data_IF_286682510810
#
_entry.id   IF_286682510810
#
_cell.length_a   1.000
_cell.length_b   1.000
_cell.length_c   1.000
_cell.angle_alpha   90.00
_cell.angle_beta   90.00
_cell.angle_gamma   90.00
#
_symmetry.space_group_name_H-M   'P 1'
#
loop_
_entity.id
_entity.type
_entity.pdbx_description
1 polymer ?
#
# COMPACT_ATOMS: atom_id res chain seq x y z
N UNK A 1 65.89 41.02 -41.13
CA UNK A 1 65.52 41.51 -39.54
C UNK A 1 64.87 40.65 -38.95
N UNK A 2 66.13 40.25 -37.99
CA UNK A 2 65.22 39.90 -36.58
C UNK A 2 64.91 41.32 -35.87
N UNK A 3 64.20 41.33 -34.52
CA UNK A 3 64.64 40.95 -33.25
C UNK A 3 63.23 39.84 -32.78
N UNK A 4 62.73 38.57 -31.86
CA UNK A 4 63.36 38.45 -30.63
C UNK A 4 62.38 38.59 -29.69
N UNK A 5 62.62 37.44 -28.52
CA UNK A 5 60.93 37.75 -27.31
C UNK A 5 61.96 38.58 -26.40
N UNK A 6 60.84 38.02 -25.22
CA UNK A 6 61.57 37.77 -24.68
C UNK A 6 60.42 36.48 -23.10
N UNK A 7 61.09 35.71 -22.66
CA UNK A 7 60.40 35.02 -21.62
C UNK A 7 60.65 35.57 -20.22
N UNK A 8 60.04 34.93 -18.80
CA UNK A 8 60.23 34.93 -17.79
C UNK A 8 59.43 33.71 -16.79
N UNK A 9 60.74 33.05 -16.05
CA UNK A 9 60.43 32.70 -15.00
C UNK A 9 59.93 32.83 -13.76
N UNK A 10 59.24 32.20 -12.73
CA UNK A 10 60.42 32.15 -11.35
C UNK A 10 58.73 30.78 -10.97
N UNK A 11 59.01 30.44 -9.73
CA UNK A 11 60.09 29.89 -9.07
C UNK A 11 59.05 29.33 -7.35
N UNK A 12 59.72 27.84 -7.33
CA UNK A 12 59.13 27.26 -5.99
C UNK A 12 60.32 27.76 -5.18
N UNK A 13 59.61 27.78 -4.00
CA UNK A 13 61.04 27.32 -2.95
C UNK A 13 60.10 26.27 -2.19
N UNK A 14 61.57 25.78 -1.07
CA UNK A 14 61.28 24.35 -0.70
C UNK A 14 61.51 24.53 1.28
N UNK A 15 60.91 22.96 1.26
CA UNK A 15 60.84 22.41 2.65
C UNK A 15 61.73 22.92 3.81
N UNK A 16 61.44 23.02 4.44
CA UNK A 16 62.25 22.76 5.71
C UNK A 16 61.12 21.39 6.69
N UNK A 17 62.25 20.25 7.37
CA UNK A 17 62.06 19.24 8.29
C UNK A 17 62.60 19.94 9.18
N UNK A 18 62.27 19.62 10.72
CA UNK A 18 62.92 18.99 11.73
C UNK A 18 62.00 18.04 12.70
N UNK A 19 62.89 17.20 13.49
CA UNK A 19 62.14 15.78 13.40
C UNK A 19 62.04 16.47 15.14
N UNK A 20 61.69 15.75 16.21
CA UNK A 20 61.53 14.59 17.04
C UNK A 20 60.69 14.06 17.90
N UNK A 21 60.44 13.33 18.33
CA UNK A 21 59.85 11.91 19.46
C UNK A 21 59.26 12.78 20.65
N UNK A 22 58.28 11.73 21.19
CA UNK A 22 57.55 11.97 22.30
C UNK A 22 56.27 10.75 22.95
N UNK A 23 56.93 9.84 23.44
CA UNK A 23 55.75 9.02 24.14
C UNK A 23 54.49 8.74 23.50
N UNK A 24 54.20 7.77 23.93
CA UNK A 24 52.94 7.12 24.41
C UNK A 24 52.98 6.94 25.66
N UNK A 25 51.83 7.38 26.10
CA UNK A 25 50.74 6.70 27.35
C UNK A 25 49.76 6.34 27.26
N UNK A 26 49.68 5.37 28.16
CA UNK A 26 47.79 4.91 27.81
C UNK A 26 46.90 5.28 29.40
N UNK A 27 45.70 5.71 29.00
CA UNK A 27 44.72 5.60 30.09
C UNK A 27 43.71 5.24 29.53
N UNK A 28 42.89 5.13 30.33
CA UNK A 28 41.74 3.54 31.14
C UNK A 28 40.90 2.70 30.93
N UNK A 29 41.03 1.68 31.37
CA UNK A 29 39.90 0.71 31.70
C UNK A 29 38.59 1.35 32.06
N UNK A 30 37.67 1.51 31.31
CA UNK A 30 36.40 1.60 31.54
C UNK A 30 35.68 -0.22 32.23
N UNK A 31 35.77 -0.35 33.74
CA UNK A 31 35.05 -1.15 33.65
C UNK A 31 33.59 -1.61 33.69
N UNK A 32 32.79 -2.39 32.82
CA UNK A 32 31.86 -2.69 32.69
C UNK A 32 31.36 -3.69 34.16
N UNK A 33 30.11 -3.59 34.68
CA UNK A 33 29.33 -4.32 35.41
C UNK A 33 28.63 -5.50 35.22
N UNK A 34 29.59 -6.79 35.14
CA UNK A 34 28.80 -7.89 34.99
C UNK A 34 27.52 -8.02 35.88
N UNK A 35 26.25 -8.11 34.66
CA UNK A 35 24.94 -8.57 35.72
C UNK A 35 24.73 -10.42 36.08
N UNK A 36 24.39 -10.46 37.21
CA UNK A 36 24.57 -11.86 37.88
C UNK A 36 23.22 -12.86 37.02
N UNK A 37 23.98 -13.88 36.55
CA UNK A 37 22.43 -14.80 36.20
C UNK A 37 21.71 -15.33 36.94
N UNK A 38 20.40 -15.24 36.67
CA UNK A 38 19.38 -16.16 37.64
C UNK A 38 18.95 -17.50 37.51
N UNK A 39 19.90 -18.52 37.81
CA UNK A 39 19.44 -20.03 37.32
C UNK A 39 17.74 -20.19 38.31
N UNK A 40 16.93 -20.56 37.52
CA UNK A 40 15.73 -21.06 38.25
C UNK A 40 16.24 -22.33 38.38
N UNK A 41 15.81 -23.33 39.55
CA UNK A 41 16.06 -24.56 39.82
C UNK A 41 14.73 -25.12 39.55
N UNK A 42 15.02 -26.47 39.09
CA UNK A 42 14.24 -27.63 38.60
C UNK A 42 13.88 -28.30 39.67
N UNK A 43 12.85 -28.96 40.45
CA UNK A 43 12.79 -29.99 41.14
C UNK A 43 11.20 -30.01 40.91
N UNK A 44 10.46 -31.24 40.65
CA UNK A 44 9.98 -32.23 40.85
C UNK A 44 9.91 -33.82 41.32
N UNK A 45 8.90 -34.73 42.01
CA UNK A 45 7.52 -34.40 42.53
C UNK A 45 7.82 -35.76 44.00
N UNK A 46 6.85 -35.93 44.30
CA UNK A 46 5.89 -37.37 43.93
C UNK A 46 4.50 -37.21 44.03
N UNK A 47 4.08 -38.73 43.19
CA UNK A 47 2.79 -38.83 43.36
C UNK A 47 2.64 -39.79 44.72
N UNK A 48 1.01 -39.65 44.42
CA UNK A 48 0.30 -40.99 44.60
C UNK A 48 -1.38 -41.10 44.04
N UNK A 49 -2.14 -41.89 43.38
CA UNK A 49 -3.02 -42.54 43.76
C UNK A 49 -3.81 -43.29 44.45
N UNK A 50 -5.34 -44.02 44.32
CA UNK A 50 -6.41 -43.67 43.59
C UNK A 50 -7.27 -43.97 44.60
N UNK A 51 -8.58 -43.60 44.81
CA UNK A 51 -10.25 -43.64 44.95
C UNK A 51 -10.92 -43.43 44.26
N UNK A 52 -12.12 -44.15 43.98
CA UNK A 52 -13.09 -44.44 43.10
C UNK A 52 -14.88 -44.04 43.47
N UNK A 53 -15.48 -43.29 42.98
CA UNK A 53 -16.69 -43.95 43.17
C UNK A 53 -17.77 -42.97 44.30
N UNK A 54 -19.18 -42.55 44.23
CA UNK A 54 -20.23 -42.61 43.16
C UNK A 54 -20.64 -40.92 42.49
N UNK A 55 -21.33 -40.89 41.55
CA UNK A 55 -22.69 -40.08 41.13
C UNK A 55 -23.84 -39.77 42.13
N UNK A 56 -24.17 -38.01 42.40
CA UNK A 56 -25.43 -38.03 42.91
C UNK A 56 -25.69 -36.33 42.53
N UNK A 57 -27.33 -36.33 41.67
CA UNK A 57 -27.96 -35.44 41.06
C UNK A 57 -28.76 -34.49 42.25
N UNK A 58 -27.97 -33.25 42.09
CA UNK A 58 -28.66 -32.05 42.76
C UNK A 58 -28.51 -30.81 41.68
N UNK A 59 -29.88 -30.48 41.26
CA UNK A 59 -30.40 -29.33 40.81
C UNK A 59 -29.69 -28.08 41.76
N UNK A 60 -29.77 -26.79 41.70
CA UNK A 60 -30.05 -25.53 41.03
C UNK A 60 -29.36 -24.40 40.82
N UNK A 61 -30.02 -23.78 39.70
CA UNK A 61 -29.32 -22.34 39.20
C UNK A 61 -28.54 -21.44 40.01
N UNK A 62 -27.44 -20.65 39.16
CA UNK A 62 -26.92 -19.74 38.96
C UNK A 62 -26.54 -19.39 37.46
N UNK A 63 -26.03 -18.10 36.97
CA UNK A 63 -25.99 -17.34 36.03
C UNK A 63 -24.57 -17.27 35.87
N UNK A 64 -24.45 -16.82 34.62
CA UNK A 64 -23.52 -16.60 33.61
C UNK A 64 -22.57 -16.88 32.80
N UNK A 65 -22.47 -16.78 31.99
CA UNK A 65 -21.01 -16.90 30.87
C UNK A 65 -21.40 -17.88 28.95
N UNK A 66 -21.96 -16.60 28.38
CA UNK A 66 -22.13 -17.21 26.65
C UNK A 66 -20.70 -17.37 26.10
N UNK A 67 -19.80 -18.27 26.42
CA UNK A 67 -18.80 -18.76 25.47
C UNK A 67 -18.38 -20.02 25.08
N UNK A 68 -19.15 -20.24 23.64
CA UNK A 68 -18.97 -21.14 22.78
C UNK A 68 -19.58 -20.83 21.71
N UNK A 69 -19.30 -20.64 20.23
CA UNK A 69 -19.46 -20.36 19.24
C UNK A 69 -17.91 -20.30 18.24
N UNK A 70 -17.51 -22.03 18.35
CA UNK A 70 -16.49 -22.18 17.19
C UNK A 70 -16.77 -23.68 17.37
N UNK A 71 -16.54 -23.79 16.22
CA UNK A 71 -16.88 -25.31 15.14
C UNK A 71 -18.12 -25.09 14.72
N UNK A 72 -18.02 -24.56 13.22
CA UNK A 72 -18.72 -25.14 12.35
C UNK A 72 -18.38 -24.41 10.99
N UNK A 73 -17.07 -24.25 10.71
CA UNK A 73 -16.59 -23.57 9.16
C UNK A 73 -16.19 -24.99 8.64
N UNK A 74 -17.49 -25.79 7.21
CA UNK A 74 -17.26 -26.49 6.38
C UNK A 74 -15.64 -26.28 5.71
N UNK A 75 -14.42 -27.28 5.92
CA UNK A 75 -13.48 -27.36 4.68
C UNK A 75 -13.56 -26.71 3.47
N UNK A 76 -13.12 -26.18 2.90
CA UNK A 76 -13.42 -26.53 1.47
C UNK A 76 -11.87 -26.93 0.98
N UNK A 77 -13.08 -28.22 -0.10
CA UNK A 77 -12.14 -29.18 -0.58
C UNK A 77 -11.31 -28.13 -1.63
N UNK A 78 -10.10 -28.32 -1.70
CA UNK A 78 -9.42 -28.34 -2.81
C UNK A 78 -9.39 -29.29 -3.51
N UNK A 79 -10.21 -28.91 -4.98
CA UNK A 79 -10.10 -29.51 -5.53
C UNK A 79 -9.08 -28.34 -6.72
N UNK A 80 -7.97 -28.74 -7.27
CA UNK A 80 -7.17 -28.00 -8.21
C UNK A 80 -7.66 -28.01 -9.39
N UNK A 81 -8.79 -27.07 -9.63
CA UNK A 81 -8.75 -27.29 -11.10
C UNK A 81 -7.84 -25.83 -11.38
N UNK A 82 -6.89 -26.75 -12.57
CA UNK A 82 -5.80 -25.90 -13.34
C UNK A 82 -6.56 -23.96 -13.73
N UNK A 83 -5.73 -23.39 -13.73
CA UNK A 83 -5.39 -22.07 -13.78
C UNK A 83 -4.36 -22.08 -15.11
N UNK A 84 -5.23 -22.42 -16.03
CA UNK A 84 -4.12 -22.16 -17.48
C UNK A 84 -5.32 -21.79 -18.49
N UNK A 85 -4.86 -20.83 -19.03
CA UNK A 85 -5.81 -19.94 -20.02
C UNK A 85 -7.18 -19.78 -19.80
N UNK A 86 -7.09 -18.25 -19.00
CA UNK A 86 -7.94 -17.74 -18.96
C UNK A 86 -7.61 -16.54 -20.12
N UNK A 87 -8.44 -16.23 -21.17
CA UNK A 87 -8.02 -15.38 -21.74
C UNK A 87 -8.52 -14.26 -21.46
N UNK A 88 -8.48 -13.09 -21.47
CA UNK A 88 -9.39 -11.75 -20.92
C UNK A 88 -10.50 -11.84 -21.44
N UNK A 89 -11.52 -12.42 -20.57
CA UNK A 89 -13.00 -12.01 -21.20
C UNK A 89 -13.44 -10.84 -20.69
N UNK A 90 -13.00 -9.69 -21.57
CA UNK A 90 -14.19 -8.35 -21.33
C UNK A 90 -15.37 -8.93 -21.42
N UNK A 91 -15.48 -7.81 -19.73
CA UNK A 91 -17.19 -7.69 -19.57
C UNK A 91 -17.07 -7.69 -17.80
N UNK A 92 -16.19 -8.10 -17.01
CA UNK A 92 -16.95 -8.17 -15.90
C UNK A 92 -16.39 -6.40 -15.02
N UNK A 93 -17.24 -6.27 -14.55
CA UNK A 93 -17.40 -4.92 -13.65
C UNK A 93 -16.30 -5.14 -12.74
N UNK A 94 -15.50 -3.74 -12.49
CA UNK A 94 -14.41 -3.66 -11.49
C UNK A 94 -15.25 -3.36 -10.04
N UNK A 95 -15.83 -4.17 -9.20
CA UNK A 95 -16.34 -3.51 -7.75
C UNK A 95 -15.56 -3.73 -6.92
N UNK A 96 -14.90 -4.78 -6.52
CA UNK A 96 -13.48 -4.35 -5.48
C UNK A 96 -12.37 -4.38 -5.63
N UNK A 97 -11.24 -3.44 -5.10
CA UNK A 97 -10.25 -3.23 -5.08
C UNK A 97 -9.05 -3.96 -3.76
N UNK A 98 -7.96 -3.80 -3.96
CA UNK A 98 -7.37 -4.30 -2.99
C UNK A 98 -5.66 -3.20 -3.31
N UNK A 99 -4.88 -2.77 -2.68
CA UNK A 99 -3.55 -1.86 -2.92
C UNK A 99 -3.06 -2.88 -2.06
N UNK A 100 -1.50 -3.68 -2.68
CA UNK A 100 -0.59 -3.80 -2.08
C UNK A 100 0.54 -3.29 -2.44
N UNK A 101 1.45 -2.46 -0.96
CA UNK A 101 2.32 -1.40 -0.85
C UNK A 101 3.51 -2.23 -0.81
N UNK A 102 4.36 -2.23 -1.14
CA UNK A 102 5.73 -3.23 -1.61
C UNK A 102 7.06 -2.47 -1.07
N UNK A 103 7.47 -2.24 0.22
CA UNK A 103 8.60 -1.29 0.04
C UNK A 103 9.17 -1.40 1.57
N UNK A 104 10.32 -1.61 2.02
CA UNK A 104 10.88 -1.35 3.49
C UNK A 104 10.77 0.00 3.75
N UNK A 105 11.46 0.66 2.87
CA UNK A 105 10.63 1.89 2.94
C UNK A 105 9.39 3.16 3.55
N UNK A 106 8.48 2.49 2.61
CA UNK A 106 7.33 2.45 2.66
C UNK A 106 6.59 2.26 4.64
N UNK A 107 7.41 1.16 5.15
CA UNK A 107 7.04 1.08 6.54
C UNK A 107 7.19 2.63 7.32
N UNK A 108 8.09 3.48 6.68
CA UNK A 108 8.41 4.37 7.48
C UNK A 108 7.72 5.51 6.88
N UNK A 109 5.89 5.54 6.48
CA UNK A 109 5.22 6.28 6.32
C UNK A 109 5.02 6.93 5.28
N UNK A 110 5.87 7.03 3.69
CA UNK A 110 5.03 7.37 2.65
C UNK A 110 4.49 6.75 2.15
N UNK A 111 3.30 7.08 2.06
CA UNK A 111 2.08 5.71 1.22
C UNK A 111 1.61 6.72 0.27
N UNK A 112 1.32 5.79 -1.25
CA UNK A 112 0.30 5.89 -2.25
C UNK A 112 -1.57 5.46 -1.73
N UNK A 113 -1.81 4.70 0.01
CA UNK A 113 -2.53 4.40 -0.24
C UNK A 113 -3.97 5.58 0.07
N UNK A 114 -3.46 6.51 0.30
CA UNK A 114 -4.96 7.54 0.02
C UNK A 114 -5.11 7.95 -1.01
N UNK A 115 -4.43 8.21 -2.02
CA UNK A 115 -4.61 8.69 -3.39
C UNK A 115 -5.17 7.35 -4.12
N UNK A 116 -4.76 5.90 -3.85
CA UNK A 116 -5.94 5.18 -4.45
C UNK A 116 -7.31 4.85 -3.84
N UNK A 117 -7.52 5.09 -2.24
CA UNK A 117 -8.53 5.02 -1.70
C UNK A 117 -9.33 5.97 -2.17
N UNK A 118 -9.09 7.45 -2.76
CA UNK A 118 -9.65 8.79 -3.40
C UNK A 118 -9.92 7.88 -4.67
N UNK A 119 -9.19 7.32 -5.66
CA UNK A 119 -9.49 7.41 -6.70
C UNK A 119 -10.45 5.70 -6.84
N UNK A 120 -9.84 5.14 -5.62
CA UNK A 120 -11.40 3.98 -5.89
C UNK A 120 -12.77 4.72 -5.76
N UNK A 121 -12.89 5.84 -4.46
CA UNK A 121 -14.12 6.11 -3.83
C UNK A 121 -14.51 7.04 -5.34
N UNK A 122 -14.19 7.82 -5.95
CA UNK A 122 -14.84 8.60 -7.16
C UNK A 122 -14.55 7.50 -8.60
N UNK A 123 -14.19 6.95 -8.51
CA UNK A 123 -14.82 5.24 -9.42
C UNK A 123 -16.02 4.52 -9.54
N UNK A 124 -16.12 4.10 -8.16
CA UNK A 124 -16.99 3.34 -7.46
C UNK A 124 -16.55 2.12 -7.48
N UNK A 125 -15.54 2.07 -7.12
CA UNK A 125 -15.09 0.62 -6.63
C UNK A 125 -14.79 0.90 -5.09
N UNK A 126 -15.18 -0.53 -4.64
CA UNK A 126 -14.83 -0.79 -3.28
C UNK A 126 -13.08 -0.66 -2.67
N UNK A 127 -12.95 -0.14 -2.54
CA UNK A 127 -11.47 -0.71 -1.64
C UNK A 127 -11.57 -1.61 -0.41
N UNK A 128 -11.08 -2.36 -0.38
CA UNK A 128 -11.82 -3.50 0.76
C UNK A 128 -10.33 -4.02 1.65
N UNK A 129 -8.92 -3.82 1.10
CA UNK A 129 -8.16 -4.20 1.46
C UNK A 129 -6.47 -3.09 1.38
N UNK A 130 -5.76 -2.76 2.03
CA UNK A 130 -4.62 -2.31 2.17
C UNK A 130 -3.92 -3.28 2.73
N UNK A 131 -2.78 -3.33 1.90
CA UNK A 131 -1.62 -4.34 2.59
C UNK A 131 -0.11 -3.39 2.40
N UNK A 132 0.62 -3.23 3.78
CA UNK A 132 1.93 -3.18 2.89
C UNK A 132 3.05 -4.16 3.89
N UNK A 133 3.89 -4.39 3.01
CA UNK A 133 4.29 -5.36 2.83
C UNK A 133 6.25 -5.17 2.65
N UNK A 134 7.14 -5.83 3.28
CA UNK A 134 8.50 -5.84 2.94
C UNK A 134 8.85 -6.26 1.40
N UNK A 135 10.40 -6.03 1.23
CA UNK A 135 10.52 -6.25 -0.08
C UNK A 135 11.01 -7.63 -0.47
N UNK A 136 10.44 -8.64 0.34
CA UNK A 136 10.18 -10.21 0.10
C UNK A 136 9.65 -11.21 -0.32
N UNK A 137 10.13 -12.05 -1.21
CA UNK A 137 9.71 -12.70 -2.10
C UNK A 137 8.45 -13.37 -1.77
N UNK A 138 8.65 -14.59 -0.54
CA UNK A 138 7.66 -15.55 -0.16
C UNK A 138 6.63 -14.40 0.13
N UNK A 139 6.03 -13.50 0.80
CA UNK A 139 5.41 -12.40 1.51
C UNK A 139 4.86 -11.98 0.41
N UNK A 140 5.79 -11.02 -0.96
CA UNK A 140 4.69 -10.71 -2.11
C UNK A 140 4.04 -11.42 -2.55
N UNK A 141 4.56 -13.05 -3.26
CA UNK A 141 3.86 -13.49 -3.24
C UNK A 141 2.78 -14.92 -2.82
N UNK A 142 2.66 -14.80 -1.81
CA UNK A 142 1.52 -14.81 -0.55
C UNK A 142 0.26 -14.07 -0.80
N UNK A 143 0.99 -12.73 -0.67
CA UNK A 143 -0.40 -11.24 -0.52
C UNK A 143 -1.05 -11.45 -2.18
N UNK A 144 -0.15 -11.60 -3.10
CA UNK A 144 -0.24 -11.17 -4.37
C UNK A 144 -1.18 -12.25 -5.00
N UNK A 145 -1.20 -13.44 -5.18
CA UNK A 145 -2.18 -14.44 -4.93
C UNK A 145 -3.29 -14.40 -4.40
N UNK A 146 -3.50 -14.29 -2.72
CA UNK A 146 -4.68 -14.25 -1.89
C UNK A 146 -5.22 -12.99 -2.16
N UNK A 147 -4.60 -11.95 -2.59
CA UNK A 147 -5.47 -10.44 -3.50
C UNK A 147 -5.81 -11.19 -4.39
N UNK A 148 -5.33 -11.31 -5.58
CA UNK A 148 -5.56 -11.14 -6.83
C UNK A 148 -7.24 -12.27 -7.04
N UNK A 149 -7.19 -13.41 -6.18
CA UNK A 149 -8.30 -14.36 -5.72
C UNK A 149 -9.66 -14.07 -5.01
N UNK A 150 -9.37 -12.72 -4.07
CA UNK A 150 -10.23 -12.20 -3.71
C UNK A 150 -11.15 -10.76 -4.29
N UNK A 151 -10.20 -10.15 -4.79
CA UNK A 151 -11.02 -9.00 -5.23
C UNK A 151 -10.96 -8.69 -7.01
N UNK A 152 -11.74 -8.05 -7.32
CA UNK A 152 -11.42 -7.69 -9.02
C UNK A 152 -10.46 -6.94 -9.58
N UNK A 153 -9.57 -6.08 -8.58
CA UNK A 153 -9.06 -5.09 -9.21
C UNK A 153 -7.83 -5.07 -7.76
N UNK A 154 -6.65 -5.68 -8.24
CA UNK A 154 -5.41 -5.34 -7.46
C UNK A 154 -4.29 -4.22 -8.13
N UNK A 155 -3.44 -3.38 -7.03
CA UNK A 155 -3.06 -2.74 -7.65
C UNK A 155 -1.94 -2.52 -6.91
N UNK A 156 -0.46 -3.02 -6.98
CA UNK A 156 0.94 -2.57 -6.05
C UNK A 156 1.38 -1.65 -6.32
N UNK A 157 2.31 -0.69 -5.72
CA UNK A 157 3.05 0.15 -5.27
C UNK A 157 4.61 -0.02 -4.58
N UNK A 158 5.25 -0.23 -5.64
CA UNK A 158 6.98 0.01 -5.37
C UNK A 158 7.75 -1.17 -5.64
N UNK A 159 8.61 -1.37 -5.43
CA UNK A 159 9.64 -2.62 -6.02
C UNK A 159 9.90 -2.95 -7.48
N UNK A 160 9.85 -2.04 -8.28
CA UNK A 160 9.74 -1.84 -9.88
C UNK A 160 11.11 -1.03 -10.24
N UNK A 161 12.01 -0.37 -9.32
CA UNK A 161 13.17 0.27 -10.00
C UNK A 161 14.10 -0.22 -10.23
N UNK A 162 15.44 0.26 -10.29
CA UNK A 162 16.52 -0.81 -10.67
C UNK A 162 17.72 -1.64 -10.20
N UNK A 163 17.04 -1.47 -8.17
CA UNK A 163 17.64 -1.53 -7.55
C UNK A 163 17.93 -3.45 -7.21
N UNK A 164 18.07 -4.11 -6.29
CA UNK A 164 18.39 -5.33 -6.20
C UNK A 164 17.23 -6.16 -5.66
N UNK A 165 17.14 -4.96 -4.31
CA UNK A 165 15.81 -4.90 -3.78
C UNK A 165 14.09 -4.88 -4.24
N UNK A 166 14.64 -4.08 -5.70
CA UNK A 166 13.31 -4.13 -6.61
C UNK A 166 12.70 -5.45 -7.04
N UNK A 167 11.65 -6.48 -6.52
CA UNK A 167 11.80 -7.53 -6.91
C UNK A 167 10.27 -8.08 -6.93
N UNK A 168 9.42 -6.94 -7.46
CA UNK A 168 8.29 -7.48 -7.42
C UNK A 168 7.72 -8.19 -9.23
N UNK A 169 8.51 -7.81 -9.40
CA UNK A 169 8.20 -8.23 -11.04
C UNK A 169 8.66 -10.31 -10.77
N UNK A 170 9.91 -10.47 -10.15
CA UNK A 170 10.06 -11.30 -10.41
C UNK A 170 9.57 -12.58 -8.85
N UNK A 171 8.68 -11.74 -8.31
CA UNK A 171 7.73 -12.12 -7.41
C UNK A 171 6.57 -13.00 -7.97
N UNK A 172 5.59 -11.63 -8.47
CA UNK A 172 4.86 -12.13 -9.68
C UNK A 172 4.65 -13.04 -10.57
N UNK A 173 6.07 -13.14 -11.12
CA UNK A 173 6.43 -14.35 -12.10
C UNK A 173 6.30 -15.46 -11.52
N UNK A 174 6.63 -15.27 -9.98
CA UNK A 174 6.74 -16.69 -9.34
C UNK A 174 5.35 -16.86 -8.91
N UNK A 175 4.55 -16.08 -8.41
CA UNK A 175 3.24 -15.91 -7.94
C UNK A 175 2.06 -16.81 -9.16
N UNK A 176 2.36 -16.00 -10.54
CA UNK A 176 1.21 -16.65 -11.62
C UNK A 176 2.10 -17.70 -12.62
N UNK A 177 3.08 -17.80 -12.47
CA UNK A 177 3.89 -18.94 -13.57
C UNK A 177 3.77 -18.26 -14.58
N UNK A 178 4.48 -17.11 -14.70
CA UNK A 178 4.56 -16.30 -15.64
C UNK A 178 6.14 -16.01 -16.30
N UNK A 179 6.71 -16.51 -17.18
CA UNK A 179 7.72 -16.37 -17.65
C UNK A 179 8.88 -14.82 -17.59
N UNK A 180 9.46 -14.66 -17.32
CA UNK A 180 10.17 -12.94 -17.34
C UNK A 180 10.75 -12.41 -18.22
N UNK A 181 10.38 -11.98 -19.43
CA UNK A 181 10.74 -11.40 -20.55
C UNK A 181 10.73 -10.24 -21.04
N UNK A 182 12.13 -10.09 -21.48
CA UNK A 182 12.42 -8.51 -22.19
C UNK A 182 11.56 -7.80 -22.76
N UNK A 183 10.47 -6.90 -22.45
CA UNK A 183 9.84 -6.04 -23.15
C UNK A 183 10.50 -5.14 -23.89
N UNK A 184 10.78 -5.10 -25.66
CA UNK A 184 11.31 -4.54 -26.50
C UNK A 184 10.88 -2.94 -26.73
N UNK A 185 9.35 -3.08 -26.89
CA UNK A 185 8.65 -1.81 -27.21
C UNK A 185 8.71 -1.07 -25.33
N UNK A 186 9.14 -1.66 -24.60
CA UNK A 186 9.19 -0.56 -23.36
C UNK A 186 10.75 -0.27 -23.31
N UNK A 187 11.71 -1.24 -23.39
CA UNK A 187 12.68 -0.90 -23.46
C UNK A 187 13.34 0.38 -24.39
N UNK A 188 12.64 0.01 -25.75
CA UNK A 188 13.05 1.32 -27.03
C UNK A 188 12.22 2.74 -26.03
N UNK A 189 11.48 2.65 -25.55
CA UNK A 189 10.55 3.77 -25.54
C UNK A 189 11.19 4.05 -23.80
N UNK A 190 11.69 3.63 -23.12
CA UNK A 190 12.79 4.03 -21.57
C UNK A 190 14.28 4.68 -22.69
N UNK A 191 14.88 4.31 -23.78
CA UNK A 191 15.74 4.30 -24.09
C UNK A 191 15.70 6.28 -25.28
N UNK A 192 14.62 5.77 -25.54
CA UNK A 192 14.06 7.37 -26.35
C UNK A 192 13.56 8.76 -25.45
N UNK A 193 13.27 8.12 -23.98
CA UNK A 193 12.88 9.44 -23.00
C UNK A 193 13.21 9.24 -21.72
N UNK A 194 15.01 8.52 -21.55
CA UNK A 194 15.76 8.64 -21.00
C UNK A 194 16.38 10.00 -20.89
N UNK A 195 16.55 10.87 -19.73
CA UNK A 195 17.60 12.16 -19.51
C UNK A 195 18.70 11.37 -18.43
N UNK A 196 19.94 11.92 -19.52
CA UNK A 196 20.89 11.79 -18.67
C UNK A 196 21.15 12.48 -17.24
N UNK A 197 21.25 11.54 -16.54
CA UNK A 197 22.09 11.65 -15.28
C UNK A 197 23.03 12.33 -14.53
N UNK A 198 23.03 13.65 -14.00
CA UNK A 198 24.41 14.20 -13.68
C UNK A 198 25.10 13.21 -13.13
N UNK A 199 24.80 12.22 -12.30
CA UNK A 199 25.70 11.34 -11.71
C UNK A 199 26.49 10.20 -12.42
N UNK A 200 25.50 9.78 -13.99
CA UNK A 200 25.89 9.23 -14.75
C UNK A 200 26.32 10.16 -16.56
N UNK A 201 27.51 10.68 -16.13
CA UNK A 201 27.30 11.89 -17.74
C UNK A 201 27.79 10.80 -18.89
N UNK A 202 28.95 10.04 -18.53
CA UNK A 202 29.03 9.05 -19.66
C UNK A 202 28.20 7.81 -19.88
N UNK A 203 26.81 7.86 -19.54
CA UNK A 203 25.94 6.43 -19.96
C UNK A 203 25.87 6.37 -21.07
N UNK A 204 26.00 5.10 -21.64
CA UNK A 204 25.88 4.39 -23.11
C UNK A 204 24.78 3.65 -23.10
N UNK A 205 23.99 3.67 -23.88
CA UNK A 205 23.27 2.49 -23.99
C UNK A 205 23.82 1.22 -25.24
N UNK A 206 24.66 1.37 -25.64
CA UNK A 206 25.40 0.81 -26.58
C UNK A 206 26.57 -0.31 -25.64
N UNK A 207 26.78 0.14 -24.64
CA UNK A 207 28.02 -0.26 -24.22
C UNK A 207 27.39 -1.36 -23.27
N UNK A 208 27.88 -2.80 -22.81
CA UNK A 208 27.65 -3.54 -21.73
C UNK A 208 27.96 -2.66 -20.11
N UNK A 209 27.00 -2.39 -19.11
CA UNK A 209 27.22 -1.73 -18.04
C UNK A 209 26.80 -2.45 -17.14
N UNK A 210 27.02 -2.63 -15.65
CA UNK A 210 25.77 -3.08 -14.48
C UNK A 210 24.78 -1.62 -14.50
N UNK A 211 25.25 -0.30 -14.50
CA UNK A 211 24.30 0.85 -15.38
C UNK A 211 22.67 0.30 -16.34
N UNK A 212 23.47 -0.49 -17.23
CA UNK A 212 22.73 -0.36 -18.44
C UNK A 212 21.71 -1.91 -18.19
N UNK A 213 22.43 -2.84 -17.81
CA UNK A 213 21.81 -3.83 -16.97
C UNK A 213 20.83 -3.51 -15.64
N UNK A 214 21.07 -2.91 -15.17
CA UNK A 214 20.35 -2.66 -13.79
C UNK A 214 18.85 -1.72 -14.83
N UNK A 215 18.79 -0.56 -15.55
CA UNK A 215 18.09 -0.18 -16.61
C UNK A 215 16.90 -1.41 -17.07
N UNK A 216 17.58 -2.13 -17.43
CA UNK A 216 16.83 -3.39 -18.53
C UNK A 216 16.20 -3.99 -17.69
N UNK A 217 16.42 -4.68 -15.87
CA UNK A 217 16.01 -5.19 -15.20
C UNK A 217 14.15 -4.54 -15.16
N UNK A 218 14.16 -3.24 -15.16
CA UNK A 218 13.07 -2.42 -14.84
C UNK A 218 11.63 -2.80 -16.50
N UNK A 219 12.59 -3.38 -17.60
CA UNK A 219 11.53 -3.64 -19.09
C UNK A 219 11.64 -5.16 -19.25
N UNK A 220 11.85 -6.04 -17.90
CA UNK A 220 11.71 -7.52 -17.85
C UNK A 220 10.72 -7.41 -17.07
N UNK A 221 9.16 -8.51 -17.67
CA UNK A 221 8.38 -8.14 -17.27
C UNK A 221 7.57 -9.96 -17.26
N UNK A 222 7.02 -10.29 -15.93
CA UNK A 222 6.05 -11.46 -16.38
C UNK A 222 5.07 -11.37 -16.86
N UNK A 223 5.03 -11.81 -18.10
CA UNK A 223 4.13 -11.77 -18.95
C UNK A 223 3.90 -13.35 -19.29
N UNK A 224 2.40 -13.57 -19.63
CA UNK A 224 1.75 -14.91 -19.91
C UNK A 224 1.66 -14.89 -21.65
N UNK A 225 2.24 -16.27 -22.60
CA UNK A 225 1.83 -16.07 -23.70
C UNK A 225 3.13 -17.39 -23.95
N UNK A 226 3.15 -17.38 -25.36
CA UNK A 226 4.13 -18.37 -25.75
C UNK A 226 5.39 -17.62 -26.10
N UNK A 227 5.44 -16.42 -25.89
CA UNK A 227 6.72 -15.72 -26.43
C UNK A 227 6.43 -14.58 -27.72
N UNK A 228 5.19 -14.42 -27.74
CA UNK A 228 5.10 -13.59 -29.07
C UNK A 228 4.94 -12.41 -28.90
N UNK A 229 4.62 -11.16 -30.43
CA UNK A 229 5.01 -9.85 -30.53
C UNK A 229 4.25 -9.15 -29.62
N UNK A 230 4.20 -7.93 -29.89
CA UNK A 230 3.99 -7.22 -28.44
C UNK A 230 2.44 -6.54 -28.86
N UNK A 231 2.29 -7.15 -30.19
CA UNK A 231 0.20 -7.76 -30.17
C UNK A 231 -0.29 -8.60 -29.38
N UNK A 232 0.55 -9.51 -29.02
CA UNK A 232 0.04 -10.44 -27.53
C UNK A 232 -0.02 -10.52 -26.47
N UNK A 233 0.99 -8.69 -26.00
CA UNK A 233 0.90 -8.43 -24.83
C UNK A 233 0.01 -7.37 -24.54
N UNK A 234 -0.66 -6.58 -25.47
CA UNK A 234 -1.54 -5.34 -25.59
C UNK A 234 -2.10 -5.46 -24.38
N UNK A 235 -2.58 -6.30 -23.90
CA UNK A 235 -4.08 -6.26 -22.36
C UNK A 235 -3.14 -6.71 -21.14
N UNK A 236 -1.68 -6.68 -21.29
CA UNK A 236 -0.77 -7.05 -20.00
C UNK A 236 0.00 -5.81 -19.96
N UNK A 237 0.46 -5.33 -21.14
CA UNK A 237 1.14 -4.20 -21.01
C UNK A 237 0.59 -2.79 -21.36
N UNK A 238 0.27 -2.17 -20.28
CA UNK A 238 -0.83 -0.97 -20.55
C UNK A 238 -0.05 0.13 -20.60
N UNK A 239 -0.30 1.48 -21.63
CA UNK A 239 0.76 3.16 -21.98
C UNK A 239 -0.21 3.75 -21.10
N UNK A 240 -0.91 4.26 -20.26
CA UNK A 240 -2.01 5.06 -19.39
C UNK A 240 -1.35 6.56 -20.03
N UNK A 241 0.15 7.19 -19.75
CA UNK A 241 0.53 8.15 -19.93
C UNK A 241 1.46 8.13 -20.87
N UNK A 242 1.10 9.06 -22.07
CA UNK A 242 2.09 8.67 -23.34
C UNK A 242 3.56 9.75 -23.30
N UNK A 243 3.59 10.33 -22.29
CA UNK A 243 5.02 11.16 -21.84
C UNK A 243 5.26 10.30 -20.57
N UNK A 244 5.38 9.08 -20.21
CA UNK A 244 5.61 7.98 -19.93
C UNK A 244 6.55 6.75 -20.49
N UNK A 245 7.75 6.52 -19.88
CA UNK A 245 8.35 5.18 -20.78
C UNK A 245 7.30 4.41 -19.80
N UNK A 246 7.73 4.02 -18.62
CA UNK A 246 7.26 3.15 -17.44
C UNK A 246 5.77 3.04 -17.78
N UNK A 247 5.51 1.50 -18.07
CA UNK A 247 3.73 1.13 -18.33
C UNK A 247 3.32 0.57 -16.92
N UNK A 248 1.61 0.08 -17.07
CA UNK A 248 1.00 -0.38 -15.97
C UNK A 248 1.29 -1.91 -16.44
N UNK A 249 1.81 -2.61 -15.63
CA UNK A 249 1.71 -4.40 -16.40
C UNK A 249 0.62 -4.92 -15.43
N UNK A 250 -0.05 -5.61 -16.01
CA UNK A 250 -1.39 -6.68 -15.87
C UNK A 250 -0.86 -8.14 -15.61
N UNK A 251 -0.66 -8.60 -14.46
CA UNK A 251 -0.24 -9.73 -14.25
C UNK A 251 -0.90 -10.83 -13.67
N UNK A 252 -1.56 -11.89 -13.73
CA UNK A 252 -2.25 -12.91 -13.19
C UNK A 252 -3.97 -11.96 -13.59
N UNK A 253 -4.33 -12.01 -14.96
CA UNK A 253 -5.15 -11.09 -15.17
C UNK A 253 -6.19 -9.88 -14.41
N UNK A 254 -5.43 -9.49 -13.01
CA UNK A 254 -6.04 -8.41 -12.58
C UNK A 254 -4.90 -7.59 -11.47
N UNK A 255 -3.76 -8.13 -11.61
CA UNK A 255 -2.57 -7.46 -10.36
C UNK A 255 -2.37 -6.75 -11.61
N UNK A 256 -2.48 -5.38 -11.45
CA UNK A 256 -1.98 -3.73 -11.98
C UNK A 256 -0.40 -3.62 -11.51
N UNK A 257 0.64 -3.01 -11.89
CA UNK A 257 1.46 -3.02 -11.35
C UNK A 257 2.48 -1.53 -11.60
N UNK A 258 2.55 -1.26 -10.52
CA UNK A 258 2.71 0.55 -10.44
C UNK A 258 4.21 1.12 -9.70
N UNK A 259 4.51 1.46 -9.95
CA UNK A 259 6.01 2.75 -9.42
C UNK A 259 5.66 2.71 -7.85
N UNK A 260 6.13 2.93 -6.92
CA UNK A 260 5.78 3.55 -5.74
C UNK A 260 6.19 5.11 -5.60
N UNK A 261 6.99 5.33 -6.64
CA UNK A 261 7.08 6.85 -6.23
C UNK A 261 5.57 7.76 -6.40
N UNK A 262 5.52 8.49 -5.92
CA UNK A 262 3.57 8.91 -5.96
C UNK A 262 3.64 9.46 -7.33
N UNK A 263 4.34 10.83 -8.01
CA UNK A 263 4.03 11.38 -8.94
C UNK A 263 3.50 10.23 -9.99
N UNK A 264 4.94 9.29 -10.22
CA UNK A 264 4.37 8.39 -11.19
C UNK A 264 2.96 7.61 -10.74
N UNK A 265 2.40 7.11 -9.65
CA UNK A 265 1.81 6.14 -8.98
C UNK A 265 0.53 7.27 -9.94
N UNK A 266 -0.18 8.47 -9.04
CA UNK A 266 -0.96 8.88 -9.49
C UNK A 266 -1.35 9.06 -10.57
N UNK A 267 -0.51 9.62 -11.47
CA UNK A 267 -0.58 9.73 -13.00
C UNK A 267 -0.56 9.06 -13.45
N UNK A 268 -0.37 7.37 -13.44
CA UNK A 268 -0.40 6.36 -14.15
C UNK A 268 -2.23 5.78 -14.00
N UNK A 269 -2.79 5.72 -12.77
CA UNK A 269 -3.33 5.32 -12.11
C UNK A 269 -4.87 6.29 -12.27
N UNK A 270 -4.42 7.30 -12.72
CA UNK A 270 -5.43 8.29 -13.16
C UNK A 270 -5.39 7.46 -14.99
N UNK A 271 -4.47 7.64 -15.54
CA UNK A 271 -4.59 7.00 -17.09
C UNK A 271 -5.12 5.70 -16.70
N UNK A 272 -4.79 4.92 -16.24
CA UNK A 272 -5.38 4.02 -16.06
C UNK A 272 -7.28 3.39 -16.11
N UNK A 273 -7.61 4.51 -14.95
CA UNK A 273 -8.92 4.81 -15.11
C UNK A 273 -9.52 5.36 -16.69
N UNK A 274 -9.04 5.71 -17.32
CA UNK A 274 -9.51 6.24 -18.62
C UNK A 274 -9.62 4.64 -19.25
N UNK A 275 -8.57 4.06 -19.12
CA UNK A 275 -8.59 2.92 -20.72
C UNK A 275 -9.74 1.62 -19.85
N UNK A 276 -9.95 1.85 -18.13
CA UNK A 276 -10.49 0.85 -17.20
C UNK A 276 -12.23 1.71 -17.52
N UNK A 277 -12.57 2.93 -17.79
CA UNK A 277 -13.81 3.49 -17.40
C UNK A 277 -15.23 2.43 -18.24
N UNK A 278 -15.01 1.85 -18.71
CA UNK A 278 -15.78 0.50 -19.40
C UNK A 278 -16.54 0.02 -18.26
N UNK A 279 -15.71 -0.61 -17.38
CA UNK A 279 -15.48 -1.30 -15.93
C UNK A 279 -16.21 -0.73 -14.92
N UNK A 280 -15.39 0.42 -14.94
CA UNK A 280 -15.60 1.09 -13.10
C UNK A 280 -16.47 1.13 -12.83
N UNK A 281 -17.15 1.54 -11.99
CA UNK A 281 -18.53 2.07 -11.42
C UNK A 281 -18.72 3.25 -11.83
N UNK A 282 -20.11 3.90 -10.69
CA UNK A 282 -20.29 5.30 -10.95
C UNK A 282 -20.19 5.77 -9.85
N UNK A 283 -19.20 6.99 -10.10
CA UNK A 283 -18.71 7.53 -8.45
C UNK A 283 -19.43 7.72 -7.41
N UNK A 284 -19.25 7.58 -6.46
CA UNK A 284 -19.70 7.63 -4.93
C UNK A 284 -20.23 8.67 -4.68
N UNK A 285 -21.33 9.24 -4.29
CA UNK A 285 -21.82 10.69 -3.41
C UNK A 285 -21.38 10.55 -1.93
N UNK A 286 -20.83 11.64 -1.39
CA UNK A 286 -20.64 11.66 -0.28
C UNK A 286 -21.87 13.03 0.23
N UNK A 287 -22.27 12.68 1.50
CA UNK A 287 -22.70 14.20 2.73
C UNK A 287 -22.18 14.52 3.32
N UNK A 288 -21.83 15.29 4.03
CA UNK A 288 -21.35 15.90 5.46
C UNK A 288 -22.46 16.36 5.89
N UNK A 289 -22.82 16.18 7.47
CA UNK A 289 -23.37 17.22 8.07
C UNK A 289 -22.37 17.41 9.42
N UNK A 290 -22.08 18.63 9.37
CA UNK A 290 -21.23 18.88 10.98
C UNK A 290 -23.01 18.84 12.19
N UNK A 291 -22.50 18.79 13.64
CA UNK A 291 -23.16 18.41 14.71
C UNK A 291 -22.65 19.09 15.71
N UNK A 292 -23.48 19.75 16.76
CA UNK A 292 -22.63 19.89 18.31
C UNK A 292 -22.96 18.71 18.42
N UNK A 293 -23.41 17.64 18.84
CA UNK A 293 -23.67 16.85 19.53
C UNK A 293 -22.99 15.39 19.45
N UNK A 294 -23.01 14.82 20.40
CA UNK A 294 -21.88 14.18 20.56
C UNK A 294 -22.01 12.60 20.17
N UNK A 295 -21.30 11.79 20.10
CA UNK A 295 -21.08 10.87 18.89
C UNK A 295 -22.83 9.79 19.99
N UNK A 296 -22.40 9.91 20.88
CA UNK A 296 -23.21 9.01 22.01
C UNK A 296 -24.43 8.96 21.95
N UNK A 297 -24.98 10.80 21.57
CA UNK A 297 -26.01 11.26 21.60
C UNK A 297 -26.64 11.45 19.96
N UNK A 298 -25.99 11.33 19.17
CA UNK A 298 -26.54 10.70 17.68
C UNK A 298 -26.46 8.93 17.15
N UNK A 299 -26.03 8.31 18.16
CA UNK A 299 -25.89 6.96 18.04
C UNK A 299 -27.11 5.87 17.67
N UNK A 300 -28.22 6.35 18.26
CA UNK A 300 -29.53 5.93 18.76
C UNK A 300 -29.98 5.97 16.96
N UNK A 301 -29.79 7.77 16.85
CA UNK A 301 -30.89 7.91 15.17
C UNK A 301 -30.24 7.20 14.49
N UNK A 302 -28.52 7.69 14.26
CA UNK A 302 -27.96 6.79 13.11
C UNK A 302 -27.71 5.14 13.26
N UNK A 303 -27.81 4.54 14.06
CA UNK A 303 -27.89 3.08 14.31
C UNK A 303 -29.83 2.85 13.45
N UNK A 304 -30.74 3.83 13.97
CA UNK A 304 -31.84 3.44 13.01
C UNK A 304 -32.32 3.98 11.57
N UNK A 305 -31.46 5.09 11.07
CA UNK A 305 -31.18 5.23 10.06
C UNK A 305 -30.52 4.42 9.33
N UNK A 306 -29.26 3.80 9.70
CA UNK A 306 -28.48 2.74 8.83
C UNK A 306 -29.29 1.39 8.60
N UNK A 307 -30.41 1.08 9.44
CA UNK A 307 -30.92 -0.28 9.10
C UNK A 307 -32.29 0.04 8.07
N UNK A 308 -32.32 1.30 7.82
CA UNK A 308 -33.67 1.77 6.89
C UNK A 308 -32.79 2.15 5.69
N UNK A 309 -31.52 2.47 5.56
CA UNK A 309 -30.97 2.33 4.18
C UNK A 309 -30.28 1.82 3.51
N UNK A 310 -29.68 0.96 4.60
CA UNK A 310 -28.85 -0.34 4.63
C UNK A 310 -29.08 -1.20 2.94
N UNK A 311 -30.77 -1.86 2.57
CA UNK A 311 -30.82 -1.88 1.58
C UNK A 311 -30.68 -0.84 -0.04
N UNK A 312 -30.88 0.20 0.49
CA UNK A 312 -29.97 1.19 -0.91
C UNK A 312 -29.15 1.29 -0.56
N UNK A 313 -28.13 0.58 -0.50
CA UNK A 313 -26.35 0.49 -0.31
C UNK A 313 -25.98 1.93 0.50
N UNK A 314 -26.85 3.10 1.32
CA UNK A 314 -26.16 3.87 2.28
C UNK A 314 -25.43 3.33 3.54
N UNK A 315 -24.09 4.33 3.40
CA UNK A 315 -23.57 3.75 4.63
C UNK A 315 -23.59 4.92 5.60
N UNK A 316 -23.91 4.84 6.62
CA UNK A 316 -23.68 5.94 7.55
C UNK A 316 -23.03 5.97 8.57
N UNK A 317 -22.40 7.14 8.80
CA UNK A 317 -21.07 7.09 9.83
C UNK A 317 -21.19 8.28 10.86
N UNK A 318 -20.37 8.13 11.79
CA UNK A 318 -20.14 9.79 12.69
C UNK A 318 -18.56 9.62 12.91
N UNK A 319 -17.85 11.01 13.10
CA UNK A 319 -16.52 10.72 13.10
C UNK A 319 -16.26 12.56 14.28
N UNK A 320 -16.04 11.76 15.42
CA UNK A 320 -15.56 12.68 16.44
C UNK A 320 -14.69 13.69 15.95
N UNK A 321 -14.50 14.78 16.43
CA UNK A 321 -13.23 15.61 16.48
C UNK A 321 -12.71 15.60 17.46
N UNK A 322 -11.85 15.46 18.00
CA UNK A 322 -10.97 15.93 19.32
C UNK A 322 -10.82 17.54 19.52
N UNK A 323 -11.03 17.93 20.57
CA UNK A 323 -10.34 19.33 20.88
C UNK A 323 -11.62 19.87 19.71
N UNK A 324 -12.56 19.87 19.38
CA UNK A 324 -13.35 20.55 18.80
C UNK A 324 -14.84 20.86 19.28
N UNK A 325 -15.77 21.50 18.61
CA UNK A 325 -16.76 21.57 19.24
C UNK A 325 -18.14 20.90 18.80
N UNK A 326 -17.76 20.32 16.90
CA UNK A 326 -18.60 19.80 16.81
C UNK A 326 -18.09 18.18 16.05
N UNK A 327 -19.28 16.93 16.17
CA UNK A 327 -18.55 15.84 15.23
C UNK A 327 -19.24 15.99 13.73
N UNK A 328 -18.99 15.24 12.55
CA UNK A 328 -19.30 15.35 11.46
C UNK A 328 -19.52 13.65 11.01
N UNK A 329 -21.31 13.77 10.51
CA UNK A 329 -21.83 13.03 10.02
C UNK A 329 -21.89 12.54 8.71
N UNK A 330 -21.53 11.74 8.65
CA UNK A 330 -21.01 11.34 7.18
C UNK A 330 -22.37 9.95 6.15
N UNK A 331 -22.60 10.99 5.46
CA UNK A 331 -24.26 9.60 4.32
C UNK A 331 -23.16 9.46 2.95
N UNK A 332 -22.55 8.02 2.93
CA UNK A 332 -21.81 8.11 1.30
C UNK A 332 -23.14 6.36 0.79
N UNK A 333 -22.85 6.98 -0.70
CA UNK A 333 -23.73 6.28 -1.46
C UNK A 333 -23.81 6.64 -2.80
N UNK A 334 -24.38 5.52 -3.98
CA UNK A 334 -24.37 5.62 -4.97
C UNK A 334 -25.10 6.52 -5.64
N UNK A 335 -26.93 6.48 -5.06
CA UNK A 335 -27.86 7.41 -5.32
C UNK A 335 -27.80 8.59 -4.85
N UNK A 336 -27.13 9.99 -5.67
CA UNK A 336 -27.09 11.02 -5.39
C UNK A 336 -28.30 11.55 -4.62
N UNK A 337 -29.78 11.57 -5.89
CA UNK A 337 -30.82 11.84 -5.15
C UNK A 337 -31.78 11.59 -3.92
N UNK A 338 -31.13 10.14 -3.67
CA UNK A 338 -31.37 9.41 -2.38
C UNK A 338 -30.90 10.10 -1.31
N UNK A 339 -29.83 10.48 -1.44
CA UNK A 339 -28.80 10.89 -0.22
C UNK A 339 -28.99 12.48 -0.20
N UNK A 340 -29.76 13.07 -0.83
CA UNK A 340 -30.17 14.52 -1.06
C UNK A 340 -31.27 14.57 0.09
N UNK A 341 -32.28 13.81 -0.35
CA UNK A 341 -33.29 13.16 0.02
C UNK A 341 -33.33 13.08 1.61
N UNK A 342 -32.13 12.63 2.13
CA UNK A 342 -31.82 12.46 3.97
C UNK A 342 -31.57 13.77 4.17
N UNK A 343 -30.91 14.77 3.77
CA UNK A 343 -30.34 15.63 4.20
C UNK A 343 -30.88 16.28 5.12
N UNK A 344 -32.20 16.58 4.99
CA UNK A 344 -32.76 17.24 5.80
C UNK A 344 -33.62 17.12 6.96
N UNK A 345 -33.78 15.32 6.69
CA UNK A 345 -33.74 14.65 8.32
C UNK A 345 -32.88 14.47 9.04
N UNK A 346 -31.66 14.34 8.69
CA UNK A 346 -30.49 14.24 9.25
C UNK A 346 -30.05 15.59 9.97
N UNK A 347 -29.41 16.17 9.43
CA UNK A 347 -29.78 18.16 9.82
C UNK A 347 -30.79 18.21 11.16
N UNK A 348 -31.96 17.55 11.30
CA UNK A 348 -33.04 17.63 12.10
C UNK A 348 -32.47 17.25 12.93
N UNK A 349 -32.30 15.87 13.02
CA UNK A 349 -32.32 14.90 14.21
C UNK A 349 -30.99 15.03 14.91
N UNK A 350 -29.84 15.84 14.04
CA UNK A 350 -28.32 16.03 14.62
C UNK A 350 -28.38 17.16 14.94
N UNK A 351 -29.24 18.40 14.97
CA UNK A 351 -29.51 19.74 15.03
C UNK A 351 -27.88 20.12 14.21
N UNK A 352 -27.80 19.39 13.80
CA UNK A 352 -26.62 20.02 12.33
C UNK A 352 -26.58 20.99 11.37
N UNK A 353 -25.54 21.01 10.96
CA UNK A 353 -25.58 21.97 9.40
C UNK A 353 -24.89 21.11 8.02
N UNK A 354 -25.26 21.13 7.12
CA UNK A 354 -24.56 20.68 5.95
C UNK A 354 -22.90 21.34 5.70
N UNK A 355 -22.28 20.97 5.19
CA UNK A 355 -20.68 21.33 5.52
C UNK A 355 -20.01 20.59 3.86
N UNK A 356 -19.42 21.18 3.30
CA UNK A 356 -18.62 20.63 1.77
C UNK A 356 -17.72 19.91 2.22
N UNK A 357 -17.05 20.24 3.50
CA UNK A 357 -15.71 19.76 3.87
C UNK A 357 -16.14 19.95 5.13
N UNK A 358 -15.38 18.91 6.14
CA UNK A 358 -14.86 18.53 7.59
C UNK A 358 -14.24 19.48 8.18
N UNK A 359 -15.26 20.10 9.07
CA UNK A 359 -14.75 21.36 9.65
C UNK A 359 -15.21 23.00 8.76
N UNK A 360 -15.85 22.98 7.86
CA UNK A 360 -16.02 24.48 7.26
C UNK A 360 -16.49 25.16 8.31
N UNK A 361 -17.20 25.03 9.60
CA UNK A 361 -18.20 25.49 10.11
C UNK A 361 -17.12 25.66 11.63
N UNK A 362 -16.11 25.00 11.82
CA UNK A 362 -14.55 25.31 12.94
C UNK A 362 -14.70 26.94 12.99
N UNK A 363 -15.46 27.92 14.46
CA UNK A 363 -14.96 29.04 14.48
C UNK A 363 -13.67 28.71 15.09
N UNK A 364 -12.47 30.12 14.07
CA UNK A 364 -11.16 29.95 14.77
C UNK A 364 -11.37 30.29 15.98
N UNK A 365 -10.79 29.72 17.13
CA UNK A 365 -10.62 30.48 18.52
C UNK A 365 -11.07 29.62 19.23
N UNK A 366 -12.23 28.05 19.53
CA UNK A 366 -12.55 26.71 20.20
C UNK A 366 -11.54 26.35 20.63
N UNK A 367 -10.20 26.66 21.12
CA UNK A 367 -9.35 25.74 21.72
C UNK A 367 -9.12 26.73 23.18
N UNK A 368 -9.81 26.63 23.93
CA UNK A 368 -9.64 27.06 25.47
C UNK A 368 -10.47 25.80 26.59
N UNK A 369 -10.17 25.38 26.62
CA UNK A 369 -10.26 25.20 27.98
C UNK A 369 -11.22 23.58 28.96
N UNK A 370 -9.95 22.78 29.36
CA UNK A 370 -10.30 21.91 30.49
C UNK A 370 -8.95 21.47 30.44
N UNK A 371 -8.67 21.68 32.53
CA UNK A 371 -7.67 21.20 32.53
C UNK A 371 -7.52 19.54 32.58
#
# INVERSE_FOLDING_TARGET
MCPSAPQRHAGLPARQQHDSHGSRTPTPHQQVPSTPAYQKSIRAPPSTSPHRIPTLYIRMFSRVSHIARHLSRSLPNYAHTSAAAGAMSGTRMIRTAACLIIGDEVLGGKTNSAFMAKWCFSHGVALQRIETIPDDADTIVESARRLSAAYDFVITSGGIGPTHDDITYSSLATAFGAPLVLHEAAYARMRRMAIPHKSQPNFDWTVDSEARRAKERMVIYPLAGDGGEDREWKDQVLYPADDLWVPVVCVGGNVHVLPGVPRLFEKLLLGLGELLKERLGKEISRVLVSTPMSESAVAPYLEKLQARVEEKGVKVGSYPRWGKGSNTVTLVGRDKAFLESLVDEVIKNVEGKRVSVEGEDDVEGATQGSQ
#
